data_IF_255277401824
#
_entry.id   IF_255277401824
#
_cell.length_a   1.000
_cell.length_b   1.000
_cell.length_c   1.000
_cell.angle_alpha   90.00
_cell.angle_beta   90.00
_cell.angle_gamma   90.00
#
_symmetry.space_group_name_H-M   'P 1'
#
loop_
_entity.id
_entity.type
_entity.pdbx_description
1 polymer ?
#
# COMPACT_ATOMS: atom_id res chain seq x y z
N UNK A 1 -6.47 3.15 13.11
CA UNK A 1 -6.31 4.13 11.65
C UNK A 1 -5.53 2.62 10.67
N UNK A 2 -5.55 3.15 9.41
CA UNK A 2 -4.70 3.00 8.36
C UNK A 2 -4.37 4.13 7.62
N UNK A 3 -3.22 3.76 6.93
CA UNK A 3 -2.43 4.71 5.88
C UNK A 3 -3.47 3.93 4.46
N UNK A 4 -4.29 5.48 3.79
CA UNK A 4 -3.99 5.54 2.69
C UNK A 4 -2.65 6.01 1.47
N UNK A 5 -2.11 5.09 0.97
CA UNK A 5 -1.03 5.37 0.28
C UNK A 5 -0.88 5.20 -1.16
N UNK A 6 -0.78 6.23 -2.24
CA UNK A 6 -0.41 5.69 -3.71
C UNK A 6 0.67 5.67 -4.36
N UNK A 7 1.04 4.42 -4.40
CA UNK A 7 1.79 3.93 -5.54
C UNK A 7 2.18 4.05 -6.95
N UNK A 8 2.62 5.15 -7.17
CA UNK A 8 3.12 5.38 -8.22
C UNK A 8 4.38 5.00 -9.34
N UNK A 9 5.00 3.91 -8.70
CA UNK A 9 6.28 3.18 -8.52
C UNK A 9 6.08 1.88 -8.73
N UNK A 10 4.44 1.29 -8.31
CA UNK A 10 4.21 -0.14 -8.06
C UNK A 10 5.07 -1.14 -9.15
N UNK A 11 4.96 -1.59 -10.48
CA UNK A 11 5.33 -2.02 -11.44
C UNK A 11 6.77 -1.83 -11.86
N UNK A 12 7.89 -0.88 -11.33
CA UNK A 12 8.78 -0.86 -11.13
C UNK A 12 9.57 -1.50 -10.06
N UNK A 13 8.81 -0.99 -9.22
CA UNK A 13 9.36 -2.07 -7.57
C UNK A 13 9.01 -2.98 -7.36
N UNK A 14 7.78 -3.73 -8.01
CA UNK A 14 7.43 -5.48 -7.95
C UNK A 14 8.70 -5.85 -8.70
N UNK A 15 8.78 -5.05 -10.02
CA UNK A 15 9.84 -5.93 -11.04
C UNK A 15 11.42 -5.61 -10.21
N UNK A 16 11.99 -5.29 -9.79
CA UNK A 16 12.94 -4.45 -8.88
C UNK A 16 13.17 -5.33 -7.41
N UNK A 17 12.16 -6.16 -7.13
CA UNK A 17 12.01 -6.34 -5.48
C UNK A 17 12.56 -5.36 -4.65
N UNK A 18 11.79 -4.16 -5.12
CA UNK A 18 12.05 -3.15 -4.10
C UNK A 18 10.83 -2.62 -3.20
N UNK A 19 10.57 -3.87 -1.90
CA UNK A 19 9.47 -3.82 -1.39
C UNK A 19 9.83 -3.91 0.11
N UNK A 20 8.74 -3.77 0.93
CA UNK A 20 9.13 -4.38 2.50
C UNK A 20 9.43 -2.08 3.18
N UNK A 21 9.58 -1.33 2.20
CA UNK A 21 8.98 0.08 2.53
C UNK A 21 8.71 0.64 1.94
N UNK A 22 7.86 2.10 2.23
CA UNK A 22 7.74 3.23 1.75
C UNK A 22 8.33 4.33 2.09
N UNK A 23 9.13 4.79 0.94
CA UNK A 23 9.80 6.43 1.49
C UNK A 23 9.12 7.78 0.79
N UNK A 24 9.09 8.72 1.64
CA UNK A 24 8.69 9.86 1.32
C UNK A 24 9.77 10.69 1.47
N UNK A 25 10.31 11.91 1.16
CA UNK A 25 10.90 13.52 1.38
C UNK A 25 9.70 14.32 2.19
N UNK A 26 8.45 13.93 2.29
CA UNK A 26 7.69 14.33 3.19
C UNK A 26 7.46 14.15 4.52
N UNK A 27 7.43 15.00 5.57
CA UNK A 27 7.26 14.17 6.97
C UNK A 27 5.63 13.55 7.49
N UNK A 28 4.61 14.08 6.59
CA UNK A 28 3.26 13.10 6.63
C UNK A 28 3.51 12.03 7.10
N UNK A 29 4.33 10.82 6.58
CA UNK A 29 4.38 9.72 6.82
C UNK A 29 4.61 9.88 8.03
N UNK A 30 5.85 9.94 9.15
CA UNK A 30 6.01 10.46 10.14
C UNK A 30 4.75 10.45 10.85
N UNK A 31 4.47 11.41 10.74
CA UNK A 31 2.88 12.07 11.60
C UNK A 31 1.37 10.77 11.56
N UNK A 32 1.72 9.96 10.66
CA UNK A 32 0.27 9.43 10.40
C UNK A 32 1.21 7.96 11.28
N UNK A 33 2.57 7.82 11.28
CA UNK A 33 2.87 6.53 11.83
C UNK A 33 2.78 6.16 13.46
N UNK A 34 3.44 7.90 13.93
CA UNK A 34 2.91 8.41 15.50
C UNK A 34 1.55 8.08 15.86
N UNK A 35 0.41 7.86 14.90
CA UNK A 35 -0.53 7.37 15.36
C UNK A 35 -1.04 5.69 15.32
N UNK A 36 -0.24 4.82 15.28
CA UNK A 36 0.05 3.65 15.42
C UNK A 36 -0.91 3.05 14.42
N UNK A 37 -0.65 2.98 13.18
CA UNK A 37 -1.87 2.74 12.07
C UNK A 37 -1.20 1.33 11.87
N UNK A 38 -2.43 0.41 11.62
CA UNK A 38 -1.85 -1.62 11.27
C UNK A 38 -1.68 -1.58 10.26
N UNK A 39 -2.31 -0.97 9.02
CA UNK A 39 -2.06 -0.91 7.59
C UNK A 39 -1.90 -0.24 7.13
N UNK A 40 -1.26 -0.46 5.90
CA UNK A 40 -0.95 0.45 4.66
C UNK A 40 -1.78 0.18 3.41
N UNK A 41 -3.45 0.87 3.30
CA UNK A 41 -3.53 -0.02 1.50
C UNK A 41 -3.04 1.05 0.73
N UNK A 42 -2.75 0.31 -0.61
CA UNK A 42 -1.88 0.61 -1.37
C UNK A 42 -3.00 0.83 -2.95
N UNK A 43 -3.07 2.30 -3.10
CA UNK A 43 -3.34 2.69 -4.68
C UNK A 43 -2.91 3.14 -5.76
N UNK A 44 -3.34 2.62 -6.87
CA UNK A 44 -2.75 4.01 -8.13
C UNK A 44 -3.90 4.03 -9.31
N UNK A 45 -3.72 5.15 -10.14
CA UNK A 45 -4.44 4.79 -11.14
C UNK A 45 -4.47 3.85 -11.98
N UNK A 46 -5.67 3.41 -12.51
CA UNK A 46 -5.65 2.59 -13.43
C UNK A 46 -5.45 3.22 -15.18
N UNK A 47 -4.59 2.07 -15.72
CA UNK A 47 -4.05 3.07 -16.95
C UNK A 47 -5.38 3.37 -17.48
N UNK A 48 -5.30 4.76 -18.03
CA UNK A 48 -6.07 5.68 -19.01
C UNK A 48 -7.21 5.83 -18.50
N UNK A 49 -7.20 5.48 -16.95
CA UNK A 49 -8.50 5.96 -16.17
C UNK A 49 -7.90 7.15 -15.51
N UNK A 50 -8.32 8.13 -15.55
CA UNK A 50 -7.70 9.67 -14.88
C UNK A 50 -8.49 9.81 -14.05
N UNK A 51 -8.67 10.41 -12.98
CA UNK A 51 -9.73 10.38 -11.99
C UNK A 51 -10.01 9.42 -11.10
N UNK A 52 -9.42 8.52 -11.49
CA UNK A 52 -10.00 6.79 -10.85
C UNK A 52 -8.61 6.56 -10.16
N UNK A 53 -9.03 5.59 -9.29
CA UNK A 53 -8.05 5.06 -8.28
C UNK A 53 -8.63 3.09 -8.67
N UNK A 54 -7.38 2.51 -8.26
CA UNK A 54 -7.81 1.29 -8.03
C UNK A 54 -7.22 0.17 -6.64
N UNK A 55 -7.44 -0.07 -6.15
CA UNK A 55 -6.90 -0.97 -5.07
C UNK A 55 -6.02 -1.50 -5.11
N UNK A 56 -4.71 -1.71 -4.76
CA UNK A 56 -4.06 -2.51 -5.48
C UNK A 56 -3.60 -4.20 -4.30
N UNK A 57 -3.46 -3.42 -2.84
CA UNK A 57 -3.17 -4.22 -2.07
C UNK A 57 -3.29 -3.76 -0.39
N UNK A 58 -3.18 -4.60 0.60
CA UNK A 58 -3.15 -4.38 1.82
C UNK A 58 -2.11 -4.91 2.53
N UNK A 59 -1.22 -3.94 3.16
CA UNK A 59 -0.05 -4.20 3.79
C UNK A 59 0.51 -4.22 5.14
N UNK A 60 0.79 -5.22 5.99
CA UNK A 60 0.92 -4.99 7.09
C UNK A 60 1.95 -4.59 7.66
N UNK A 61 1.95 -3.12 8.32
CA UNK A 61 3.19 -2.51 8.99
C UNK A 61 4.09 -3.06 9.94
N UNK A 62 5.47 -2.54 9.63
CA UNK A 62 6.30 -3.27 10.77
C UNK A 62 6.88 -2.35 10.89
N UNK A 63 7.26 -2.03 12.35
CA UNK A 63 8.13 -0.84 13.49
C UNK A 63 9.49 -1.45 13.18
N UNK A 64 10.35 -2.62 12.77
CA UNK A 64 11.85 -3.28 11.69
C UNK A 64 11.46 -2.61 10.35
N UNK A 65 12.12 -2.47 9.99
CA UNK A 65 12.96 -3.11 8.36
C UNK A 65 13.08 -4.95 8.37
N UNK A 66 12.42 -5.52 7.41
CA UNK A 66 12.02 -6.69 7.15
C UNK A 66 13.14 -7.43 6.23
N UNK A 67 13.34 -6.29 5.54
CA UNK A 67 14.00 -6.99 3.92
C UNK A 67 15.30 -5.51 4.01
N UNK A 68 16.60 -5.64 3.81
CA UNK A 68 17.63 -4.51 3.34
C UNK A 68 16.97 -3.42 2.60
N UNK A 69 16.65 -1.94 3.33
CA UNK A 69 16.65 -1.03 2.76
C UNK A 69 17.41 -0.44 2.07
N UNK A 70 17.49 -0.26 1.22
CA UNK A 70 18.08 1.22 0.14
C UNK A 70 17.57 2.35 -0.17
N UNK A 71 17.44 3.07 0.29
CA UNK A 71 16.73 4.50 -0.35
C UNK A 71 17.52 5.96 0.38
N UNK A 72 17.34 6.54 -0.40
CA UNK A 72 17.67 8.06 -0.50
C UNK A 72 16.20 8.91 0.27
N UNK A 73 15.52 8.16 0.50
CA UNK A 73 13.85 9.51 0.97
C UNK A 73 14.55 9.80 2.48
N UNK A 74 14.48 10.61 3.22
CA UNK A 74 14.58 11.23 4.09
C UNK A 74 13.52 10.26 5.55
N UNK A 75 12.38 10.19 4.87
CA UNK A 75 11.42 9.26 5.77
C UNK A 75 11.09 7.69 5.28
N UNK A 76 10.94 7.25 5.94
CA UNK A 76 10.29 5.52 5.37
C UNK A 76 9.65 5.14 6.57
N UNK A 77 8.39 4.17 6.15
CA UNK A 77 7.73 3.37 6.41
C UNK A 77 8.01 1.72 6.27
N UNK A 78 7.69 1.09 7.13
CA UNK A 78 8.02 -0.38 6.77
C UNK A 78 7.01 -1.02 6.92
N UNK A 79 6.82 -1.77 5.91
CA UNK A 79 5.54 -3.19 6.07
C UNK A 79 6.42 -4.28 5.88
N UNK A 80 5.72 -5.42 6.54
CA UNK A 80 6.53 -6.84 6.39
C UNK A 80 5.91 -7.48 5.26
N UNK A 81 6.61 -8.01 4.33
CA UNK A 81 6.59 -8.59 2.66
C UNK A 81 6.38 -9.74 2.79
N UNK A 82 7.31 -10.49 4.04
CA UNK A 82 7.21 -12.24 4.62
C UNK A 82 5.56 -12.23 4.94
N UNK A 83 4.85 -11.41 5.41
CA UNK A 83 3.64 -11.46 6.36
C UNK A 83 2.56 -12.09 5.39
N UNK A 84 1.63 -13.17 5.70
CA UNK A 84 0.39 -13.49 5.14
C UNK A 84 -0.73 -12.06 4.75
N UNK A 85 -0.58 -11.08 6.29
CA UNK A 85 -1.74 -10.08 5.71
C UNK A 85 -1.39 -9.27 5.05
N UNK A 86 0.12 -9.28 4.13
CA UNK A 86 0.82 -8.21 3.25
C UNK A 86 -0.03 -8.72 1.64
N UNK A 87 -0.99 -8.56 1.19
CA UNK A 87 -1.37 -8.85 0.07
C UNK A 87 -1.64 -7.94 -0.44
N UNK A 88 -1.85 -8.29 -2.12
CA UNK A 88 -2.17 -8.05 -3.43
C UNK A 88 -3.54 -8.73 -3.99
N UNK A 89 -4.98 -7.42 -4.17
CA UNK A 89 -5.69 -8.04 -4.93
C UNK A 89 -5.79 -8.10 -6.11
N UNK A 90 -6.02 -9.59 -6.61
CA UNK A 90 -5.57 -10.09 -8.08
C UNK A 90 -6.77 -9.50 -9.08
N UNK A 91 -8.10 -9.26 -8.77
CA UNK A 91 -9.15 -9.21 -9.24
C UNK A 91 -9.51 -7.60 -9.22
N UNK A 92 -9.32 -6.56 -8.42
CA UNK A 92 -9.55 -5.25 -8.46
C UNK A 92 -8.92 -4.58 -9.77
N UNK A 93 -8.38 -4.90 -10.75
CA UNK A 93 -8.42 -4.19 -11.73
C UNK A 93 -9.60 -3.92 -13.35
N UNK A 94 -11.10 -4.48 -12.17
CA UNK A 94 -12.01 -4.87 -12.87
C UNK A 94 -12.90 -3.26 -12.97
N UNK A 95 -13.49 -3.25 -14.18
CA UNK A 95 -14.38 -1.46 -13.98
C UNK A 95 -15.20 -1.53 -13.02
N UNK A 96 -15.90 -2.41 -12.49
CA UNK A 96 -16.96 -2.56 -11.37
C UNK A 96 -16.47 -1.84 -10.41
N UNK A 97 -14.80 -2.38 -9.92
CA UNK A 97 -14.46 -2.18 -8.65
C UNK A 97 -13.63 -0.98 -8.71
N UNK A 98 -12.98 -0.56 -10.24
CA UNK A 98 -12.53 0.65 -9.94
C UNK A 98 -13.49 1.94 -9.55
N UNK A 99 -14.42 1.77 -10.19
CA UNK A 99 -15.68 2.38 -10.18
C UNK A 99 -16.25 2.83 -8.78
N UNK A 100 -16.05 1.60 -7.56
CA UNK A 100 -16.71 1.38 -6.40
C UNK A 100 -15.80 1.76 -5.37
N UNK A 101 -14.63 1.50 -5.35
CA UNK A 101 -12.93 2.06 -4.71
C UNK A 101 -13.14 3.55 -4.92
N UNK A 102 -13.15 3.95 -5.99
CA UNK A 102 -13.08 5.43 -6.44
C UNK A 102 -14.11 6.09 -5.82
N UNK A 103 -15.41 5.95 -6.41
CA UNK A 103 -16.66 6.13 -5.70
C UNK A 103 -16.86 6.48 -4.47
N UNK A 104 -16.29 5.23 -3.28
CA UNK A 104 -15.79 5.21 -2.20
C UNK A 104 -15.06 6.42 -1.44
N UNK A 105 -13.82 6.77 -2.63
CA UNK A 105 -13.12 7.57 -1.41
C UNK A 105 -13.01 9.34 -2.21
N UNK A 106 -13.69 8.95 -3.67
CA UNK A 106 -13.56 10.65 -4.03
C UNK A 106 -14.36 11.43 -3.15
N UNK A 107 -15.27 11.61 -2.17
CA UNK A 107 -15.39 12.75 -1.71
C UNK A 107 -15.17 12.80 -0.75
N UNK A 108 -14.71 11.24 0.10
CA UNK A 108 -13.58 11.56 1.01
C UNK A 108 -12.35 12.42 1.25
N UNK A 109 -11.83 11.81 0.10
CA UNK A 109 -10.51 12.23 -0.66
C UNK A 109 -10.16 13.42 -1.52
N UNK A 110 -11.16 14.48 -1.48
CA UNK A 110 -11.95 15.48 -2.80
C UNK A 110 -10.35 15.90 -3.31
N UNK A 111 -9.80 16.43 -2.19
CA UNK A 111 -8.63 17.60 -2.19
C UNK A 111 -7.58 16.58 -3.30
N UNK A 112 -7.44 15.31 -2.66
CA UNK A 112 -6.41 14.19 -3.04
C UNK A 112 -6.52 13.96 -4.32
N UNK A 113 -7.89 13.69 -5.00
CA UNK A 113 -8.33 13.46 -6.23
C UNK A 113 -8.13 14.85 -7.11
N UNK A 114 -8.26 15.78 -6.59
CA UNK A 114 -8.13 16.95 -7.48
C UNK A 114 -6.83 17.30 -7.52
N UNK A 115 -5.51 17.01 -6.67
CA UNK A 115 -4.65 16.89 -7.07
C UNK A 115 -3.52 15.78 -7.65
N UNK A 116 -4.54 15.11 -8.24
CA UNK A 116 -3.93 13.74 -8.74
C UNK A 116 -3.03 13.07 -7.75
N UNK A 117 -2.75 12.34 -6.09
CA UNK A 117 -2.14 12.36 -5.59
C UNK A 117 -0.85 12.70 -5.40
N UNK A 118 -0.61 13.49 -6.29
CA UNK A 118 1.19 13.84 -6.13
C UNK A 118 1.27 14.84 -4.19
N UNK A 119 2.15 14.45 -3.99
CA UNK A 119 3.14 14.81 -3.12
C UNK A 119 1.98 14.37 -1.86
N UNK A 120 1.77 15.53 -1.10
CA UNK A 120 1.05 14.75 0.19
C UNK A 120 -0.39 14.21 0.31
N UNK A 121 -0.57 14.79 -1.19
CA UNK A 121 -1.98 14.01 -1.81
C UNK A 121 -1.77 12.97 -1.80
N UNK A 122 -0.89 12.26 -2.12
CA UNK A 122 -0.92 10.39 -2.09
C UNK A 122 -0.40 9.75 -0.49
N UNK A 123 -0.99 10.56 0.42
CA UNK A 123 -0.61 9.94 1.50
C UNK A 123 -2.03 10.36 2.68
N UNK A 124 -2.70 9.30 2.56
CA UNK A 124 -4.06 9.95 3.78
C UNK A 124 -4.02 9.08 5.20
N UNK A 125 -4.31 9.95 6.36
CA UNK A 125 -4.89 8.80 7.01
C UNK A 125 -6.65 8.02 6.72
N UNK A 126 -6.34 7.02 7.12
CA UNK A 126 -8.12 6.40 6.87
C UNK A 126 -8.35 6.30 8.68
N UNK A 127 -9.35 6.99 8.91
CA UNK A 127 -9.87 6.72 10.31
C UNK A 127 -10.94 5.45 10.20
N UNK A 128 -11.37 5.09 11.23
CA UNK A 128 -11.70 3.61 11.21
C UNK A 128 -12.95 3.04 10.60
N UNK A 129 -13.75 4.24 10.59
CA UNK A 129 -15.05 3.99 9.81
C UNK A 129 -14.88 3.82 8.06
N UNK A 130 -13.72 4.74 8.15
CA UNK A 130 -13.55 4.74 6.65
C UNK A 130 -12.93 3.05 6.32
N UNK A 131 -11.47 2.62 7.34
CA UNK A 131 -11.26 1.44 7.05
C UNK A 131 -12.15 0.10 6.82
N UNK A 132 -12.88 -0.03 7.86
CA UNK A 132 -13.72 -0.69 8.43
C UNK A 132 -15.02 -0.77 7.00
N UNK A 133 -15.27 0.26 6.38
CA UNK A 133 -16.56 0.22 5.18
C UNK A 133 -15.18 -0.35 4.34
N UNK A 134 -14.04 0.05 3.97
CA UNK A 134 -13.09 -0.90 2.63
C UNK A 134 -12.93 -1.78 3.09
N UNK A 135 -12.74 -2.27 4.16
CA UNK A 135 -12.54 -3.80 4.56
C UNK A 135 -13.83 -4.80 4.45
N UNK A 136 -15.04 -4.15 4.13
CA UNK A 136 -16.71 -4.64 4.12
C UNK A 136 -16.72 -4.80 2.44
N UNK A 137 -16.12 -3.70 2.14
CA UNK A 137 -15.93 -3.53 0.21
C UNK A 137 -15.24 -4.87 -0.53
N UNK A 138 -14.10 -4.87 0.24
CA UNK A 138 -13.04 -6.10 -0.49
C UNK A 138 -13.17 -7.43 0.38
N UNK A 139 -13.92 -7.65 0.89
CA UNK A 139 -14.05 -8.81 2.23
C UNK A 139 -14.45 -10.36 1.46
N UNK A 140 -14.62 -10.20 -0.01
CA UNK A 140 -14.73 -11.19 -1.09
C UNK A 140 -13.83 -11.04 -2.06
N UNK A 141 -12.92 -10.56 -2.27
CA UNK A 141 -12.20 -10.17 -3.42
C UNK A 141 -10.97 -10.78 -3.12
N UNK A 142 -10.73 -11.76 -4.65
CA UNK A 142 -9.79 -12.60 -4.74
C UNK A 142 -8.15 -11.88 -4.04
N UNK A 143 -7.27 -12.42 -3.35
CA UNK A 143 -5.32 -11.94 -3.06
C UNK A 143 -5.40 -13.19 -3.08
N UNK A 144 -3.59 -12.57 -3.30
CA UNK A 144 -2.46 -13.83 -3.37
C UNK A 144 -1.37 -12.83 -2.25
N UNK A 145 -0.28 -13.16 -2.03
CA UNK A 145 0.38 -12.74 -1.57
C UNK A 145 1.83 -11.51 -1.97
N UNK A 146 2.03 -11.08 -1.47
CA UNK A 146 2.80 -9.69 -2.23
C UNK A 146 4.13 -9.76 -2.86
N UNK A 147 4.81 -11.14 -2.47
CA UNK A 147 5.80 -11.60 -3.04
C UNK A 147 5.44 -12.44 -4.74
N UNK A 148 4.18 -13.08 -4.30
CA UNK A 148 3.72 -13.88 -5.87
C UNK A 148 4.13 -12.30 -6.51
N UNK A 149 3.84 -11.66 -6.68
CA UNK A 149 4.01 -10.31 -7.71
C UNK A 149 5.30 -9.84 -8.23
N UNK A 150 6.09 -9.94 -7.11
CA UNK A 150 7.59 -10.04 -7.14
C UNK A 150 8.22 -10.59 -8.16
N UNK A 151 8.72 -10.35 -9.13
CA UNK A 151 9.37 -10.57 -10.78
C UNK A 151 10.82 -12.08 -10.23
N UNK A 152 11.15 -11.08 -9.25
CA UNK A 152 12.74 -12.11 -8.59
C UNK A 152 12.50 -11.82 -7.28
N UNK A 153 12.03 -12.80 -6.83
CA UNK A 153 12.21 -13.63 -5.17
C UNK A 153 13.81 -13.32 -4.49
N UNK A 154 14.20 -13.81 -5.20
CA UNK A 154 16.13 -14.32 -4.90
C UNK A 154 16.20 -12.65 -4.35
N UNK A 155 15.45 -11.60 -5.00
CA UNK A 155 16.57 -10.20 -4.42
C UNK A 155 15.56 -10.05 -2.89
N UNK A 156 14.65 -10.50 -2.36
CA UNK A 156 14.12 -10.33 -1.54
C UNK A 156 13.95 -10.94 -0.16
N UNK A 157 15.19 -10.77 0.39
CA UNK A 157 15.66 -11.72 1.47
C UNK A 157 15.32 -10.98 3.10
N UNK A 158 14.82 -12.01 3.66
CA UNK A 158 14.67 -11.43 5.30
C UNK A 158 16.25 -11.22 5.62
N UNK A 159 15.87 -9.61 6.63
CA UNK A 159 17.65 -9.86 7.08
C UNK A 159 18.08 -10.48 8.08
N UNK A 160 16.64 -11.18 8.75
CA UNK A 160 17.15 -12.10 10.10
C UNK A 160 16.13 -13.54 9.25
N UNK A 161 16.94 -14.42 8.47
CA UNK A 161 16.47 -15.45 7.90
C UNK A 161 16.50 -16.88 8.86
N UNK A 162 15.96 -16.37 9.97
CA UNK A 162 15.67 -17.48 11.39
C UNK A 162 14.87 -17.07 12.35
N UNK A 163 14.20 -15.84 11.88
CA UNK A 163 13.44 -15.17 12.54
C UNK A 163 11.61 -15.80 12.37
N UNK A 164 11.46 -16.55 12.53
CA UNK A 164 10.23 -17.52 12.52
C UNK A 164 8.99 -16.80 12.16
N UNK A 165 8.87 -17.62 10.97
CA UNK A 165 7.33 -16.95 10.33
C UNK A 165 6.61 -17.22 11.69
N UNK A 166 5.43 -16.13 11.82
CA UNK A 166 4.37 -16.69 12.87
C UNK A 166 3.27 -17.10 12.24
N UNK A 167 3.24 -18.34 12.41
CA UNK A 167 1.90 -18.96 11.84
C UNK A 167 0.71 -18.52 12.42
#
# INVERSE_FOLDING_TARGET
>A
MDIFYYWQKLERNLKNGEVGYFGSNNSKIVQLVERLPKRIWVFKTPKGMKGSIQLVGSLLISDEPRVAVNTEYRYVIYYDPFSPESVIYTDSNTQERIQEVSSFFQYRFHSAFNANFNGDAGVQAMESNVVRGLESLVTDWGTCQILERVKDRTKVQPINPFAHRST
#
